data_IF_097769678750
#
_entry.id   IF_097769678750
#
_cell.length_a   1.000
_cell.length_b   1.000
_cell.length_c   1.000
_cell.angle_alpha   90.00
_cell.angle_beta   90.00
_cell.angle_gamma   90.00
#
_symmetry.space_group_name_H-M   'P 1'
#
loop_
_entity.id
_entity.type
_entity.pdbx_description
1 polymer ?
#
# COMPACT_ATOMS: atom_id res chain seq x y z
N UNK A 1 -7.80 43.35 17.51
CA UNK A 1 -8.27 42.20 18.57
C UNK A 1 -8.42 40.98 18.31
N UNK A 2 -7.59 40.12 18.75
CA UNK A 2 -6.88 38.49 17.93
C UNK A 2 -8.56 37.93 18.52
N UNK A 3 -8.62 36.62 17.10
CA UNK A 3 -9.38 35.91 17.65
C UNK A 3 -9.56 34.59 16.15
N UNK A 4 -7.98 33.75 15.90
CA UNK A 4 -8.28 32.50 15.61
C UNK A 4 -7.86 31.95 16.43
N UNK A 5 -8.42 30.49 16.98
CA UNK A 5 -8.18 29.39 15.56
C UNK A 5 -9.39 28.46 15.94
N UNK A 6 -9.69 27.42 15.27
CA UNK A 6 -10.19 26.33 15.01
C UNK A 6 -9.87 25.77 13.95
N UNK A 7 -8.65 25.45 13.51
CA UNK A 7 -7.99 24.47 12.75
C UNK A 7 -8.48 22.92 12.74
N UNK A 8 -9.64 22.33 13.26
CA UNK A 8 -9.92 20.73 13.69
C UNK A 8 -8.90 20.28 12.37
N UNK A 9 -8.07 19.45 13.08
CA UNK A 9 -7.07 18.55 12.45
C UNK A 9 -7.91 17.12 12.46
N UNK A 10 -8.68 16.74 11.55
CA UNK A 10 -9.46 15.48 11.02
C UNK A 10 -8.16 14.94 11.15
N UNK A 11 -7.56 14.32 12.06
CA UNK A 11 -6.30 13.06 11.70
C UNK A 11 -7.53 11.76 11.44
N UNK A 12 -7.33 11.70 10.08
CA UNK A 12 -8.38 10.44 9.86
C UNK A 12 -7.40 9.58 10.04
N UNK A 13 -8.24 8.36 10.72
CA UNK A 13 -7.39 6.83 11.04
C UNK A 13 -6.53 6.96 9.73
N UNK A 14 -4.99 7.26 9.81
CA UNK A 14 -4.62 6.27 8.55
C UNK A 14 -4.01 5.34 8.87
N UNK A 15 -5.37 4.13 9.59
CA UNK A 15 -4.66 2.76 9.23
C UNK A 15 -4.05 2.52 8.06
N UNK A 16 -2.35 2.06 8.34
CA UNK A 16 -1.46 2.29 7.09
C UNK A 16 -1.69 0.66 7.18
N UNK A 17 -2.88 0.17 6.38
CA UNK A 17 -2.62 -1.44 6.37
C UNK A 17 -2.15 -1.74 5.09
N UNK A 18 -1.46 -3.04 5.17
CA UNK A 18 -0.60 -3.56 4.16
C UNK A 18 -1.52 -3.52 2.76
N UNK A 19 -1.03 -3.50 1.27
CA UNK A 19 -1.90 -3.11 0.73
C UNK A 19 -2.01 -4.97 0.28
N UNK A 20 -3.09 -4.85 -0.24
CA UNK A 20 -3.50 -6.30 -1.05
C UNK A 20 -3.86 -5.73 -2.71
N UNK A 21 -3.94 -6.85 -3.08
CA UNK A 21 -4.80 -7.09 -4.78
C UNK A 21 -5.92 -6.32 -5.10
N UNK A 22 -6.72 -6.20 -3.82
CA UNK A 22 -7.83 -5.46 -3.91
C UNK A 22 -7.38 -3.63 -4.68
N UNK A 23 -6.30 -3.40 -4.11
CA UNK A 23 -5.89 -1.53 -4.24
C UNK A 23 -5.55 -1.74 -5.94
N UNK A 24 -5.90 -3.03 -6.70
CA UNK A 24 -5.42 -2.98 -7.98
C UNK A 24 -6.04 -3.90 -9.19
N UNK A 25 -5.73 -2.84 -9.90
CA UNK A 25 -6.45 -2.88 -10.96
C UNK A 25 -6.02 -4.01 -12.21
N UNK A 26 -6.11 -5.79 -12.48
CA UNK A 26 -5.62 -6.34 -13.11
C UNK A 26 -5.86 -6.14 -14.78
N UNK A 27 -6.75 -5.07 -15.43
CA UNK A 27 -6.40 -4.46 -16.36
C UNK A 27 -6.91 -5.76 -17.46
N UNK A 28 -5.96 -6.16 -18.15
CA UNK A 28 -6.38 -7.54 -19.36
C UNK A 28 -5.49 -9.07 -19.05
N UNK A 29 -4.84 -8.70 -17.89
CA UNK A 29 -4.19 -9.95 -17.28
C UNK A 29 -5.56 -10.68 -17.17
N UNK A 30 -5.30 -12.31 -17.22
CA UNK A 30 -6.08 -13.57 -17.15
C UNK A 30 -6.56 -13.36 -15.44
N UNK A 31 -7.52 -14.10 -14.56
CA UNK A 31 -7.19 -13.57 -13.07
C UNK A 31 -6.30 -14.60 -12.40
N UNK A 32 -6.25 -15.74 -13.20
CA UNK A 32 -4.82 -16.54 -12.16
C UNK A 32 -3.50 -16.22 -12.85
N UNK A 33 -3.33 -15.50 -13.43
CA UNK A 33 -2.10 -14.65 -13.52
C UNK A 33 -2.09 -13.47 -12.08
N UNK A 34 -2.80 -12.51 -12.65
CA UNK A 34 -3.04 -11.63 -11.53
C UNK A 34 -2.65 -12.27 -9.85
N UNK A 35 -3.42 -13.21 -9.56
CA UNK A 35 -3.73 -13.83 -8.33
C UNK A 35 -2.33 -14.17 -8.10
N UNK A 36 -1.39 -14.83 -8.76
CA UNK A 36 0.30 -15.28 -8.51
C UNK A 36 1.23 -14.27 -9.15
N UNK A 37 0.51 -13.17 -9.53
CA UNK A 37 1.90 -12.26 -9.38
C UNK A 37 1.90 -11.40 -8.23
N UNK A 38 0.31 -10.98 -7.82
CA UNK A 38 -0.21 -10.40 -6.47
C UNK A 38 0.30 -10.96 -5.22
N UNK A 39 0.67 -12.33 -4.77
CA UNK A 39 1.12 -13.30 -3.78
C UNK A 39 2.26 -13.53 -4.01
N UNK A 40 3.39 -13.17 -5.05
CA UNK A 40 4.86 -12.74 -5.84
C UNK A 40 5.05 -11.89 -4.78
N UNK A 41 4.85 -10.87 -5.32
CA UNK A 41 5.04 -9.24 -4.54
C UNK A 41 4.57 -9.28 -3.65
N UNK A 42 3.45 -9.89 -2.93
CA UNK A 42 3.37 -10.05 -1.35
C UNK A 42 4.35 -10.63 -0.42
N UNK A 43 5.15 -11.88 -1.11
CA UNK A 43 6.22 -12.34 -0.18
C UNK A 43 7.64 -11.58 -0.46
N UNK A 44 7.71 -11.31 -1.92
CA UNK A 44 8.68 -10.05 -1.60
C UNK A 44 8.78 -8.92 -0.77
N UNK A 45 8.10 -8.20 -0.88
CA UNK A 45 7.55 -6.93 -0.14
C UNK A 45 7.76 -7.14 1.39
N UNK A 46 7.37 -8.71 1.63
CA UNK A 46 7.41 -9.16 3.25
C UNK A 46 8.93 -9.17 3.53
N UNK A 47 9.67 -9.63 2.62
CA UNK A 47 11.19 -9.67 3.19
C UNK A 47 11.76 -8.61 2.64
N UNK A 48 11.50 -7.79 1.88
CA UNK A 48 11.68 -6.36 2.45
C UNK A 48 11.79 -5.57 3.53
N UNK A 49 10.18 -5.40 4.09
CA UNK A 49 9.82 -4.96 5.38
C UNK A 49 10.82 -5.45 6.02
N UNK A 50 11.40 -6.97 6.38
CA UNK A 50 11.98 -7.46 7.41
C UNK A 50 13.33 -7.05 7.32
N UNK A 51 13.80 -6.89 5.46
CA UNK A 51 15.03 -6.98 5.64
C UNK A 51 15.51 -4.73 6.19
N UNK A 52 14.35 -3.92 5.30
CA UNK A 52 14.79 -2.91 5.01
C UNK A 52 13.75 -1.89 6.31
N UNK A 53 12.54 -2.29 6.60
CA UNK A 53 12.00 -1.62 7.45
C UNK A 53 12.40 -1.21 8.73
N UNK A 54 11.96 -0.10 9.15
CA UNK A 54 12.08 0.34 10.57
C UNK A 54 10.93 -0.23 11.46
N UNK A 55 11.53 -1.32 12.33
CA UNK A 55 11.04 -1.47 13.01
C UNK A 55 10.46 -3.47 12.46
N UNK A 56 11.12 -3.64 11.35
CA UNK A 56 10.92 -5.11 11.01
C UNK A 56 10.02 -5.31 10.66
N UNK A 57 9.05 -6.11 10.99
CA UNK A 57 7.61 -7.01 10.79
C UNK A 57 6.82 -6.89 11.63
N UNK A 58 7.28 -5.72 12.91
CA UNK A 58 6.60 -5.32 13.49
C UNK A 58 5.93 -3.80 13.43
N UNK A 59 6.60 -3.23 11.85
CA UNK A 59 6.06 -2.33 11.62
C UNK A 59 4.59 -1.57 11.41
N UNK A 60 4.47 -0.98 12.75
CA UNK A 60 3.03 -0.46 12.11
C UNK A 60 2.49 0.31 11.15
N UNK A 61 3.20 0.92 10.25
CA UNK A 61 3.16 1.70 9.31
C UNK A 61 3.35 0.98 8.00
N UNK A 62 3.50 -0.53 7.62
CA UNK A 62 3.57 -1.23 6.37
C UNK A 62 4.49 -0.55 5.42
N UNK A 63 5.24 0.58 6.00
CA UNK A 63 6.06 1.55 5.02
C UNK A 63 6.73 1.10 3.81
N UNK A 64 7.95 0.64 4.07
CA UNK A 64 8.76 -0.54 3.13
C UNK A 64 7.93 -1.67 2.88
N UNK A 65 6.96 -2.67 3.19
CA UNK A 65 6.10 -3.52 2.28
C UNK A 65 5.16 -2.42 1.45
N UNK A 66 4.26 -1.66 1.81
CA UNK A 66 3.30 -1.12 0.54
C UNK A 66 4.64 -0.76 -0.31
N UNK A 67 5.52 0.31 -0.45
CA UNK A 67 6.48 0.81 -1.43
C UNK A 67 6.98 -0.39 -2.35
N UNK A 68 7.46 -1.56 -1.70
CA UNK A 68 8.04 -2.97 -2.78
C UNK A 68 6.96 -3.39 -3.10
N UNK A 69 5.46 -3.86 -2.22
CA UNK A 69 4.91 -3.91 -3.19
C UNK A 69 4.16 -3.40 -4.24
N UNK A 70 4.22 -1.95 -4.36
CA UNK A 70 3.54 -1.40 -5.47
C UNK A 70 4.42 -1.03 -6.56
N UNK A 71 5.76 -1.05 -6.34
CA UNK A 71 6.76 -0.95 -7.63
C UNK A 71 6.44 -2.58 -7.77
N UNK A 72 6.73 -3.21 -7.40
CA UNK A 72 6.27 -4.78 -8.52
C UNK A 72 4.97 -5.11 -8.90
N UNK A 73 4.03 -4.60 -7.81
CA UNK A 73 2.44 -4.55 -8.98
C UNK A 73 2.87 -4.03 -9.85
N UNK A 74 3.00 -2.68 -10.33
CA UNK A 74 3.63 -1.99 -10.94
C UNK A 74 4.72 -2.32 -12.32
N UNK A 75 5.46 -3.27 -12.08
CA UNK A 75 6.25 -3.46 -12.58
C UNK A 75 5.67 -4.56 -13.12
N UNK A 76 4.96 -5.43 -12.93
CA UNK A 76 3.93 -6.27 -13.78
C UNK A 76 2.86 -5.63 -14.54
N UNK A 77 2.52 -4.63 -14.56
CA UNK A 77 1.64 -3.86 -15.26
C UNK A 77 0.57 -3.67 -14.42
N UNK A 78 0.24 -3.72 -13.19
CA UNK A 78 -0.96 -3.83 -12.68
C UNK A 78 -0.79 -1.98 -12.35
N UNK A 79 -2.15 -1.38 -12.79
CA UNK A 79 -2.33 0.06 -12.11
C UNK A 79 -3.04 -0.10 -10.70
N UNK A 80 -3.02 1.03 -9.52
CA UNK A 80 -3.17 0.95 -8.73
C UNK A 80 -4.39 1.68 -8.90
N UNK A 81 -5.94 1.51 -8.30
CA UNK A 81 -7.12 2.41 -7.84
C UNK A 81 -6.86 3.21 -7.31
N UNK A 82 -7.29 4.71 -8.25
CA UNK A 82 -7.47 5.56 -7.21
C UNK A 82 -8.95 5.53 -6.43
N UNK A 83 -8.16 5.79 -5.11
CA UNK A 83 -9.40 5.69 -4.00
C UNK A 83 -9.90 6.90 -3.96
N UNK A 84 -10.99 6.93 -4.75
CA UNK A 84 -11.93 8.59 -4.87
C UNK A 84 -11.84 9.05 -3.02
N UNK A 85 -11.50 10.46 -2.99
CA UNK A 85 -11.53 10.84 -1.61
C UNK A 85 -13.19 11.24 -1.99
N UNK A 86 -13.65 10.86 -0.67
CA UNK A 86 -15.14 10.96 -0.24
C UNK A 86 -15.00 11.36 1.24
#
# INVERSE_FOLDING_TARGET
MLALPALLFVIGCATSAARTADDYEPGSAPRPQFVKDNETCARQATIDQRRFGIGGEMDPTHGTFNRMYDACMRASGYQRKQKEAK
#
